data_IF_424811754865
#
_entry.id   IF_424811754865
#
_cell.length_a   1.000
_cell.length_b   1.000
_cell.length_c   1.000
_cell.angle_alpha   90.00
_cell.angle_beta   90.00
_cell.angle_gamma   90.00
#
_symmetry.space_group_name_H-M   'P 1'
#
loop_
_entity.id
_entity.type
_entity.pdbx_description
1 polymer ?
#
# COMPACT_ATOMS: atom_id res chain seq x y z
N UNK A 1 19.60 -3.72 -21.96
CA UNK A 1 19.12 -2.91 -21.40
C UNK A 1 20.16 -2.17 -21.01
N UNK A 2 20.31 -0.82 -20.84
CA UNK A 2 22.15 -0.26 -19.78
C UNK A 2 21.62 -0.47 -18.30
N UNK A 3 22.40 -0.64 -17.69
CA UNK A 3 22.32 -0.16 -16.32
C UNK A 3 21.49 0.34 -15.66
N UNK A 4 22.03 1.59 -16.42
CA UNK A 4 21.55 3.57 -15.97
C UNK A 4 20.06 3.52 -15.80
N UNK A 5 19.39 2.56 -17.12
CA UNK A 5 18.05 1.92 -17.43
C UNK A 5 17.68 1.74 -16.45
N UNK A 6 17.86 0.50 -15.50
CA UNK A 6 17.45 -0.42 -14.73
C UNK A 6 17.47 0.49 -13.44
N UNK A 7 18.70 1.62 -13.22
CA UNK A 7 18.71 2.55 -12.05
C UNK A 7 17.81 3.53 -12.28
N UNK A 8 17.26 4.09 -13.23
CA UNK A 8 16.28 4.72 -13.52
C UNK A 8 14.54 4.04 -13.19
N UNK A 9 14.63 3.11 -13.58
CA UNK A 9 13.17 2.03 -13.57
C UNK A 9 13.29 1.91 -11.77
N UNK A 10 14.35 1.66 -11.15
CA UNK A 10 14.45 1.36 -9.75
C UNK A 10 14.20 2.91 -9.08
N UNK A 11 14.72 3.99 -9.34
CA UNK A 11 14.52 5.22 -8.61
C UNK A 11 12.31 5.69 -8.96
N UNK A 12 12.26 5.30 -10.11
CA UNK A 12 10.93 5.96 -10.42
C UNK A 12 9.87 4.55 -9.51
N UNK A 13 10.21 3.29 -9.57
CA UNK A 13 9.49 2.71 -8.77
C UNK A 13 10.00 2.60 -6.82
N UNK A 14 10.77 3.47 -6.95
CA UNK A 14 10.95 4.07 -5.51
C UNK A 14 10.17 4.69 -5.12
N UNK A 15 9.82 6.25 -5.99
CA UNK A 15 9.15 7.41 -6.04
C UNK A 15 7.89 6.79 -5.36
N UNK A 16 7.44 6.36 -6.38
CA UNK A 16 5.84 5.34 -6.83
C UNK A 16 5.99 5.13 -5.17
N UNK A 17 6.58 3.97 -4.48
CA UNK A 17 6.02 3.34 -3.69
C UNK A 17 6.29 4.33 -2.15
N UNK A 18 6.92 5.59 -2.49
CA UNK A 18 7.32 6.38 -1.31
C UNK A 18 5.86 7.15 -1.14
N UNK A 19 5.41 7.49 -2.30
CA UNK A 19 4.14 8.09 -2.33
C UNK A 19 2.53 7.17 -2.01
N UNK A 20 2.81 6.15 -2.33
CA UNK A 20 1.89 5.21 -2.02
C UNK A 20 1.85 4.99 -0.32
N UNK A 21 2.82 4.51 0.33
CA UNK A 21 3.60 4.63 1.41
C UNK A 21 2.82 5.99 2.51
N UNK A 22 3.14 7.20 2.16
CA UNK A 22 2.43 8.66 2.54
C UNK A 22 1.02 8.24 2.59
N UNK A 23 0.60 7.94 1.79
CA UNK A 23 -1.23 8.21 1.58
C UNK A 23 -1.72 7.12 2.76
N UNK A 24 -0.91 5.63 2.03
CA UNK A 24 -0.92 4.55 3.58
C UNK A 24 -0.76 5.17 4.79
N UNK A 25 -0.04 5.86 5.06
CA UNK A 25 0.65 6.84 6.31
C UNK A 25 -0.62 7.62 7.36
N UNK A 26 -0.95 8.54 6.03
CA UNK A 26 -1.79 9.46 6.86
C UNK A 26 -3.41 9.00 6.80
N UNK A 27 -3.63 7.86 6.12
CA UNK A 27 -4.81 7.16 6.63
C UNK A 27 -4.70 6.48 8.09
N UNK A 28 -3.68 6.01 8.36
CA UNK A 28 -3.28 5.86 9.69
C UNK A 28 -3.18 6.58 11.33
N UNK A 29 -2.10 7.73 10.06
CA UNK A 29 -2.18 9.02 11.59
C UNK A 29 -3.12 9.46 11.89
N UNK A 30 -3.63 10.43 11.14
CA UNK A 30 -4.69 11.17 11.12
C UNK A 30 -6.05 11.32 10.53
N UNK A 31 -6.76 10.39 9.23
CA UNK A 31 -7.94 10.03 9.11
C UNK A 31 -8.23 9.08 9.83
N UNK A 32 -8.03 8.12 9.67
CA UNK A 32 -8.67 6.91 10.81
C UNK A 32 -8.46 7.28 12.25
N UNK A 33 -7.88 8.10 12.78
CA UNK A 33 -8.17 9.25 14.36
C UNK A 33 -9.28 10.03 14.62
N UNK A 34 -9.28 10.66 12.70
CA UNK A 34 -9.88 11.90 12.78
C UNK A 34 -11.84 11.05 12.65
N UNK A 35 -12.06 9.95 11.64
CA UNK A 35 -13.02 9.81 11.45
C UNK A 35 -13.28 8.84 12.79
N UNK A 36 -12.54 8.44 13.81
CA UNK A 36 -12.80 7.48 15.38
C UNK A 36 -13.41 8.86 16.12
N UNK A 37 -13.30 10.21 15.83
CA UNK A 37 -13.74 11.15 16.78
C UNK A 37 -15.01 11.79 16.46
N UNK A 38 -15.46 11.40 14.89
CA UNK A 38 -16.90 11.59 14.93
C UNK A 38 -17.66 10.80 15.54
N UNK A 39 -18.97 10.73 15.08
CA UNK A 39 -19.96 9.79 15.92
C UNK A 39 -20.21 8.88 14.85
N UNK A 40 -20.25 7.47 15.55
CA UNK A 40 -20.08 6.28 15.16
C UNK A 40 -20.52 6.33 13.13
N UNK A 41 -21.81 6.83 13.29
CA UNK A 41 -22.74 6.56 12.45
C UNK A 41 -21.80 7.32 11.18
N UNK A 42 -21.35 8.69 11.30
CA UNK A 42 -21.07 9.59 10.70
C UNK A 42 -19.43 9.31 9.80
N UNK A 43 -18.41 8.20 11.19
CA UNK A 43 -17.45 7.94 10.65
C UNK A 43 -17.62 6.89 9.91
N UNK A 44 -18.53 5.83 9.71
CA UNK A 44 -18.90 4.90 9.05
C UNK A 44 -19.31 4.87 7.31
N UNK A 45 -20.20 6.06 7.39
CA UNK A 45 -20.98 6.67 6.13
C UNK A 45 -19.11 7.16 5.64
N UNK A 46 -18.64 8.49 6.01
CA UNK A 46 -17.51 8.45 5.29
C UNK A 46 -16.51 7.39 5.11
N UNK A 47 -16.19 6.41 5.83
CA UNK A 47 -15.26 5.19 5.50
C UNK A 47 -16.15 4.92 3.95
N UNK A 48 -16.98 4.71 4.41
CA UNK A 48 -17.86 3.88 3.39
C UNK A 48 -17.84 4.72 2.02
N UNK A 49 -17.60 6.33 2.12
CA UNK A 49 -17.42 7.68 0.91
C UNK A 49 -16.50 7.27 0.05
N UNK A 50 -15.11 7.06 0.77
CA UNK A 50 -14.09 7.13 1.02
C UNK A 50 -13.19 5.62 0.13
N UNK A 51 -14.00 4.54 0.91
CA UNK A 51 -13.92 3.55 -0.08
C UNK A 51 -14.24 3.17 -1.36
N UNK A 52 -15.53 3.93 -1.32
CA UNK A 52 -16.07 3.90 -3.11
C UNK A 52 -15.46 5.26 -3.93
N UNK A 53 -14.83 6.14 -3.24
CA UNK A 53 -13.83 7.18 -4.27
C UNK A 53 -12.80 6.74 -4.34
N UNK A 54 -11.50 5.71 -3.78
CA UNK A 54 -10.89 5.41 -3.98
C UNK A 54 -10.48 4.30 -5.37
N UNK A 55 -11.57 3.83 -5.59
CA UNK A 55 -11.70 3.06 -6.94
C UNK A 55 -11.44 3.92 -8.07
N UNK A 56 -10.92 5.06 -7.73
CA UNK A 56 -11.12 6.14 -9.22
C UNK A 56 -10.01 6.85 -8.70
N UNK A 57 -8.76 6.96 -7.72
CA UNK A 57 -7.99 7.90 -7.05
C UNK A 57 -6.87 7.71 -7.97
N UNK A 58 -5.87 8.14 -8.15
CA UNK A 58 -4.95 8.21 -8.63
C UNK A 58 -4.12 7.09 -7.97
N UNK A 59 -4.35 7.08 -6.42
CA UNK A 59 -3.63 5.97 -5.14
C UNK A 59 -3.46 4.93 -5.72
N UNK A 60 -5.02 4.35 -5.95
CA UNK A 60 -5.20 3.03 -6.31
C UNK A 60 -4.58 2.52 -8.17
N UNK A 61 -4.44 4.14 -8.44
CA UNK A 61 -3.97 3.40 -10.58
C UNK A 61 -2.13 3.20 -9.49
N UNK A 62 -1.56 4.05 -8.79
CA UNK A 62 -0.45 3.87 -8.52
C UNK A 62 -0.03 2.41 -7.53
N UNK A 63 -0.92 2.61 -6.71
CA UNK A 63 -1.13 1.07 -5.89
C UNK A 63 -0.74 -0.47 -7.27
N UNK A 64 -1.75 -0.38 -7.89
CA UNK A 64 -2.15 -1.58 -9.11
C UNK A 64 -0.41 -1.22 -10.03
N UNK A 65 -0.51 -0.31 -10.79
CA UNK A 65 0.97 -0.44 -11.47
C UNK A 65 1.71 -0.41 -10.76
N UNK A 66 2.32 -0.54 -9.35
CA UNK A 66 3.15 -0.81 -8.30
C UNK A 66 3.72 -2.47 -8.80
N UNK A 67 2.25 -3.40 -8.94
CA UNK A 67 3.01 -4.70 -8.83
C UNK A 67 3.41 -5.01 -10.33
N UNK A 68 2.88 -4.82 -11.28
CA UNK A 68 3.25 -5.00 -12.69
C UNK A 68 4.85 -4.66 -13.20
N UNK A 69 4.80 -3.30 -12.34
CA UNK A 69 6.29 -2.59 -12.17
C UNK A 69 7.57 -3.37 -11.47
N UNK A 70 7.32 -3.37 -10.69
CA UNK A 70 7.89 -4.27 -9.20
C UNK A 70 8.50 -5.73 -9.77
N UNK A 71 7.55 -6.46 -10.25
CA UNK A 71 7.87 -8.01 -10.52
C UNK A 71 8.41 -8.14 -12.20
N UNK A 72 8.15 -7.21 -12.98
CA UNK A 72 8.74 -6.69 -14.05
C UNK A 72 9.75 -6.77 -14.12
N UNK A 73 10.21 -5.74 -13.29
CA UNK A 73 11.46 -5.29 -13.08
C UNK A 73 12.89 -6.54 -12.28
N UNK A 74 11.88 -6.98 -11.43
CA UNK A 74 12.98 -8.51 -10.73
C UNK A 74 12.86 -9.43 -11.89
N UNK A 75 11.72 -9.80 -12.72
CA UNK A 75 11.63 -10.82 -13.83
C UNK A 75 13.31 -10.34 -14.68
N UNK A 76 13.20 -8.86 -15.11
CA UNK A 76 14.39 -8.63 -16.06
C UNK A 76 15.41 -8.71 -15.54
N UNK A 77 15.69 -8.65 -13.78
CA UNK A 77 16.92 -8.28 -13.31
C UNK A 77 17.71 -9.79 -13.16
N UNK A 78 16.95 -10.94 -13.47
CA UNK A 78 17.44 -11.80 -13.09
C UNK A 78 18.07 -12.50 -14.44
N UNK A 79 18.17 -12.05 -15.61
CA UNK A 79 18.77 -12.10 -16.82
C UNK A 79 20.20 -10.87 -16.92
N UNK A 80 19.45 -10.26 -16.31
CA UNK A 80 20.68 -9.12 -17.01
C UNK A 80 21.30 -8.50 -15.39
N UNK A 81 20.93 -8.85 -14.36
CA UNK A 81 21.77 -8.43 -13.41
C UNK A 81 22.34 -9.61 -12.50
N UNK A 82 23.59 -9.62 -11.71
CA UNK A 82 24.23 -9.76 -10.79
C UNK A 82 24.95 -9.09 -9.80
N UNK A 83 25.04 -9.75 -8.01
CA UNK A 83 25.42 -8.64 -7.08
C UNK A 83 24.27 -8.26 -6.24
N UNK A 84 24.75 -7.19 -5.61
CA UNK A 84 23.74 -7.05 -4.54
C UNK A 84 22.68 -6.02 -5.08
N UNK A 85 23.34 -5.19 -6.42
CA UNK A 85 21.40 -4.67 -6.89
C UNK A 85 20.29 -5.33 -6.87
N UNK A 86 20.36 -6.86 -7.76
CA UNK A 86 19.91 -7.73 -8.03
C UNK A 86 19.13 -8.11 -6.64
N UNK A 87 19.75 -8.32 -5.17
CA UNK A 87 19.21 -8.83 -3.93
C UNK A 87 18.19 -7.96 -3.69
N UNK A 88 18.86 -6.81 -3.88
CA UNK A 88 17.95 -5.66 -3.28
C UNK A 88 16.39 -5.24 -4.10
N UNK A 89 16.25 -5.41 -5.81
CA UNK A 89 15.46 -5.23 -6.20
C UNK A 89 14.26 -6.96 -5.51
N UNK A 90 15.04 -7.99 -5.83
CA UNK A 90 14.07 -9.05 -4.97
C UNK A 90 13.61 -8.98 -3.80
N UNK A 91 14.49 -8.16 -2.48
CA UNK A 91 14.13 -7.98 -1.23
C UNK A 91 13.12 -7.29 -1.45
N UNK A 92 12.73 -5.48 -2.16
CA UNK A 92 11.58 -4.74 -2.00
C UNK A 92 10.68 -5.18 -3.36
N UNK A 93 10.96 -6.43 -4.17
CA UNK A 93 9.53 -7.09 -4.25
C UNK A 93 8.88 -8.16 -3.44
N UNK A 94 9.55 -9.27 -3.01
CA UNK A 94 8.70 -9.87 -2.20
C UNK A 94 8.17 -8.98 -0.74
N UNK A 95 9.04 -8.05 -0.40
CA UNK A 95 8.16 -6.97 0.62
C UNK A 95 7.00 -6.14 0.41
N UNK A 96 6.99 -5.98 -1.05
CA UNK A 96 5.96 -5.47 -1.44
C UNK A 96 4.79 -6.06 -2.05
N UNK A 97 4.93 -7.32 -1.94
CA UNK A 97 3.85 -8.96 -2.18
C UNK A 97 3.22 -8.85 -0.54
N UNK A 98 4.26 -9.17 0.41
CA UNK A 98 3.75 -9.60 1.68
C UNK A 98 3.54 -8.44 2.34
N UNK A 99 3.57 -7.38 2.43
CA UNK A 99 2.88 -6.28 3.37
C UNK A 99 2.29 -5.43 2.76
N UNK A 100 1.77 -5.39 1.68
CA UNK A 100 1.66 -4.30 0.38
C UNK A 100 -0.07 -5.22 0.01
N UNK A 101 0.42 -5.64 -0.67
CA UNK A 101 -0.28 -6.76 -1.63
C UNK A 101 -1.36 -7.83 -0.90
N UNK A 102 -0.71 -8.87 -0.17
CA UNK A 102 -1.61 -9.61 0.23
C UNK A 102 -2.44 -9.25 1.43
N UNK A 103 -1.68 -8.02 1.90
CA UNK A 103 -2.21 -7.81 3.56
C UNK A 103 -3.61 -6.70 3.07
N UNK A 104 -3.51 -5.98 1.67
CA UNK A 104 -4.34 -5.64 1.15
C UNK A 104 -5.78 -6.59 0.60
N UNK A 105 -5.36 -7.61 -0.14
CA UNK A 105 -6.36 -8.29 -0.72
C UNK A 105 -6.93 -9.31 0.42
N UNK A 106 -6.42 -9.43 1.44
CA UNK A 106 -7.00 -10.59 2.80
C UNK A 106 -6.93 -10.37 3.79
N UNK A 107 -6.71 -8.78 4.21
CA UNK A 107 -7.28 -7.91 5.53
C UNK A 107 -8.07 -7.00 5.01
N UNK A 108 -7.67 -5.96 4.18
CA UNK A 108 -8.35 -4.37 4.13
C UNK A 108 -9.53 -4.56 3.21
N UNK A 109 -9.60 -5.06 1.96
CA UNK A 109 -10.47 -5.14 0.97
C UNK A 109 -11.67 -6.12 1.50
N UNK A 110 -11.63 -7.47 2.61
CA UNK A 110 -12.74 -7.89 3.04
C UNK A 110 -13.14 -7.07 4.10
N UNK A 111 -12.50 -6.64 5.19
CA UNK A 111 -12.97 -5.67 5.98
C UNK A 111 -14.01 -4.26 5.29
N UNK A 112 -12.99 -3.79 4.40
CA UNK A 112 -14.05 -2.47 3.59
C UNK A 112 -15.63 -3.18 2.97
N UNK A 113 -15.28 -4.14 1.79
CA UNK A 113 -16.82 -5.01 1.67
C UNK A 113 -17.69 -5.23 2.86
N UNK A 114 -17.13 -5.72 4.10
CA UNK A 114 -17.96 -5.93 5.02
C UNK A 114 -18.68 -4.63 5.76
N UNK A 115 -17.86 -3.57 6.04
CA UNK A 115 -17.80 -2.66 6.41
C UNK A 115 -19.21 -1.56 5.48
N UNK A 116 -19.30 -2.15 4.05
CA UNK A 116 -19.98 -1.44 3.07
C UNK A 116 -21.66 -2.19 2.78
N UNK A 117 -21.46 -2.97 3.37
CA UNK A 117 -22.98 -3.64 3.40
C UNK A 117 -23.73 -3.45 5.03
N UNK A 118 -23.01 -2.60 6.06
CA UNK A 118 -23.69 -2.18 6.76
C UNK A 118 -24.48 -1.01 6.96
N UNK A 119 -25.90 -1.26 7.36
CA UNK A 119 -26.42 0.46 7.38
C UNK A 119 -25.72 1.20 8.71
N UNK A 120 -24.93 2.34 8.49
CA UNK A 120 -24.51 2.92 9.83
C UNK A 120 -25.25 3.37 10.83
N UNK A 121 -26.26 3.49 10.92
CA UNK A 121 -27.51 3.63 12.08
C UNK A 121 -27.56 2.35 13.12
N UNK A 122 -27.18 0.91 12.41
CA UNK A 122 -27.59 0.33 13.34
C UNK A 122 -26.54 -0.25 14.18
N UNK A 123 -27.08 -0.53 15.45
CA UNK A 123 -26.14 -1.15 16.86
C UNK A 123 -24.83 -2.15 16.30
N UNK A 124 -25.19 -3.06 15.79
CA UNK A 124 -24.29 -4.22 14.78
C UNK A 124 -23.16 -3.47 13.99
N UNK A 125 -23.37 -2.15 13.38
CA UNK A 125 -22.30 -1.69 12.71
C UNK A 125 -21.91 -0.65 13.42
N UNK A 126 -22.05 0.14 14.52
CA UNK A 126 -21.61 0.89 15.53
C UNK A 126 -20.56 -0.25 15.95
N UNK A 127 -21.16 -1.99 16.32
CA UNK A 127 -20.06 -2.43 17.15
C UNK A 127 -18.96 -3.13 16.00
N UNK A 128 -19.01 -3.21 14.85
CA UNK A 128 -18.17 -3.62 13.80
C UNK A 128 -17.00 -2.40 13.99
N UNK A 129 -17.44 -1.29 13.83
CA UNK A 129 -16.61 0.47 13.95
C UNK A 129 -15.63 0.17 14.60
N UNK A 130 -15.44 -0.44 15.95
CA UNK A 130 -14.48 -0.30 16.64
C UNK A 130 -13.76 -1.02 16.48
N UNK A 131 -13.93 -2.50 16.01
CA UNK A 131 -12.80 -3.27 15.52
C UNK A 131 -12.64 -2.75 14.38
N UNK A 132 -13.40 -2.16 13.31
CA UNK A 132 -12.75 -1.80 12.11
C UNK A 132 -11.86 -0.79 12.16
N UNK A 133 -11.85 0.42 13.35
CA UNK A 133 -11.07 1.33 13.41
C UNK A 133 -9.56 0.27 13.92
N UNK A 134 -9.31 -0.57 14.94
CA UNK A 134 -8.13 -0.95 14.96
C UNK A 134 -7.21 -1.84 14.36
N UNK A 135 -8.22 -2.79 13.52
CA UNK A 135 -7.45 -3.61 12.57
C UNK A 135 -7.58 -3.18 11.82
N UNK A 136 -8.47 -2.78 10.92
CA UNK A 136 -7.76 -2.10 9.80
C UNK A 136 -6.92 -1.21 9.79
N UNK A 137 -6.47 -0.07 10.64
CA UNK A 137 -5.42 0.81 11.26
C UNK A 137 -4.17 -0.07 11.35
N UNK A 138 -4.46 -0.83 12.07
CA UNK A 138 -2.97 -2.02 12.20
C UNK A 138 -2.45 -2.60 10.78
N UNK A 139 -3.59 -3.03 9.82
CA UNK A 139 -3.11 -3.46 8.80
C UNK A 139 -2.23 -2.48 7.85
N UNK A 140 -3.06 -1.45 8.01
CA UNK A 140 -2.71 -0.49 7.15
C UNK A 140 -1.25 0.12 7.36
N UNK A 141 -0.84 0.24 8.69
CA UNK A 141 1.01 0.35 9.59
C UNK A 141 1.52 -0.26 8.59
N UNK A 142 1.72 -1.96 8.43
CA UNK A 142 1.91 -2.66 7.97
C UNK A 142 2.29 -2.44 6.14
N UNK A 143 0.67 -1.89 6.05
CA UNK A 143 1.10 -1.58 4.00
C UNK A 143 2.44 -0.69 4.00
N UNK A 144 1.58 0.60 5.19
CA UNK A 144 2.90 2.01 4.85
C UNK A 144 4.50 1.79 5.18
N UNK A 145 4.57 0.78 6.24
CA UNK A 145 5.89 0.41 6.78
C UNK A 145 6.41 -0.78 5.40
N UNK A 146 5.77 -1.32 5.04
CA UNK A 146 6.15 -2.25 3.54
C UNK A 146 6.57 -1.21 2.42
N UNK A 147 5.79 -0.90 2.17
CA UNK A 147 5.94 0.23 0.92
C UNK A 147 6.94 1.43 1.13
N UNK A 148 6.72 1.68 2.66
CA UNK A 148 8.28 2.29 2.57
C UNK A 148 9.85 1.63 2.27
N UNK A 149 9.36 0.49 2.90
CA UNK A 149 10.75 -0.27 3.28
C UNK A 149 11.14 -0.99 1.57
N UNK A 150 9.93 -0.83 0.64
CA UNK A 150 9.95 -1.49 -0.74
C UNK A 150 10.61 -0.23 -1.81
N UNK A 151 10.36 0.86 -1.05
CA UNK A 151 11.30 2.01 -1.56
C UNK A 151 12.65 1.95 -1.74
N UNK A 152 13.00 2.02 -0.15
CA UNK A 152 14.04 2.10 0.22
C UNK A 152 15.08 1.01 -0.54
N UNK A 153 14.44 0.18 -0.72
CA UNK A 153 15.33 -1.00 -1.44
C UNK A 153 15.32 -0.35 -2.41
N UNK A 154 14.54 -0.11 -3.43
CA UNK A 154 14.85 0.16 -4.75
C UNK A 154 15.80 1.23 -5.34
N UNK A 155 15.52 2.88 -4.49
CA UNK A 155 16.49 3.64 -3.94
C UNK A 155 17.90 3.02 -3.77
N UNK A 156 18.06 2.18 -2.95
CA UNK A 156 19.57 1.66 -2.38
C UNK A 156 20.03 0.68 -3.96
N UNK A 157 19.19 0.18 -4.52
CA UNK A 157 19.01 -0.79 -5.55
C UNK A 157 20.10 0.39 -6.81
N UNK A 158 19.45 1.31 -6.81
CA UNK A 158 19.75 2.28 -8.05
C UNK A 158 21.04 3.15 -8.05
N UNK A 159 21.22 3.40 -6.34
CA UNK A 159 22.91 3.29 -5.99
C UNK A 159 23.61 2.28 -6.56
N UNK A 160 23.28 1.47 -6.22
CA UNK A 160 24.56 0.34 -6.68
C UNK A 160 24.83 0.06 -8.03
N UNK A 161 23.84 0.63 -8.86
CA UNK A 161 23.78 -0.21 -10.30
C UNK A 161 24.74 1.39 -11.00
N UNK A 162 24.56 2.24 -10.32
CA UNK A 162 25.44 3.57 -10.97
C UNK A 162 26.81 3.64 -10.68
#
# INVERSE_FOLDING_TARGET
MSTTLIAIACLLLALVSALVSGVLLAFSDFIMRGLAQARPAGGIEAMQGINRTVLRSAFLLAFVLLLPGVYGLAAYALFNLEGPGQSLIYLGAMIYLVTVFLVTGFGNVPMNKRLAGLDAQDDAAQAYWQRYLTRWTGLNHWRAAGSLATSLCFAAAAFMLV
#
